data_IF_601696617612
#
_entry.id   IF_601696617612
#
_cell.length_a   1.000
_cell.length_b   1.000
_cell.length_c   1.000
_cell.angle_alpha   90.00
_cell.angle_beta   90.00
_cell.angle_gamma   90.00
#
_symmetry.space_group_name_H-M   'P 1'
#
loop_
_entity.id
_entity.type
_entity.pdbx_description
1 polymer ?
#
# COMPACT_ATOMS: atom_id res chain seq x y z
N UNK A 1 -9.40 20.43 -19.41
CA UNK A 1 -10.03 20.73 -20.59
C UNK A 1 -9.37 22.34 -20.57
N UNK A 2 -8.47 22.63 -21.94
CA UNK A 2 -8.19 24.06 -22.35
C UNK A 2 -9.24 24.81 -23.22
N UNK A 3 -10.26 25.55 -22.87
CA UNK A 3 -11.39 26.09 -23.38
C UNK A 3 -11.23 27.16 -24.60
N UNK A 4 -9.91 27.66 -24.65
CA UNK A 4 -9.72 28.57 -25.58
C UNK A 4 -8.26 28.26 -26.15
N UNK A 5 -7.46 27.16 -26.45
CA UNK A 5 -6.41 26.95 -26.77
C UNK A 5 -6.37 25.24 -27.24
N UNK A 6 -5.72 25.47 -28.79
CA UNK A 6 -5.24 24.16 -29.43
C UNK A 6 -4.46 23.28 -29.02
N UNK A 7 -4.42 21.84 -28.68
CA UNK A 7 -3.55 21.42 -28.29
C UNK A 7 -2.28 21.08 -29.34
N UNK A 8 -2.33 21.51 -30.01
CA UNK A 8 -0.94 21.61 -30.95
C UNK A 8 0.18 22.14 -30.24
N UNK A 9 -0.05 23.44 -29.70
CA UNK A 9 0.89 23.92 -28.78
C UNK A 9 1.78 22.91 -27.84
N UNK A 10 1.21 21.75 -27.78
CA UNK A 10 1.85 21.12 -26.46
C UNK A 10 2.38 20.09 -27.32
N UNK A 11 3.45 19.11 -26.21
CA UNK A 11 3.87 18.03 -26.67
C UNK A 11 3.41 16.67 -25.96
N UNK A 12 3.07 16.06 -26.15
CA UNK A 12 2.66 14.83 -24.97
C UNK A 12 3.75 13.78 -25.35
N UNK A 13 4.53 13.22 -24.04
CA UNK A 13 5.30 12.18 -24.17
C UNK A 13 4.77 11.19 -23.30
N UNK A 14 5.00 9.82 -23.87
CA UNK A 14 4.31 8.58 -23.07
C UNK A 14 5.59 8.26 -22.88
N UNK A 15 5.28 7.34 -21.33
CA UNK A 15 6.51 6.74 -20.84
C UNK A 15 5.69 4.84 -20.42
N UNK A 16 6.17 4.19 -20.65
CA UNK A 16 5.45 3.06 -20.60
C UNK A 16 6.65 1.81 -19.38
N UNK A 17 6.33 1.80 -18.13
CA UNK A 17 7.44 1.04 -17.16
C UNK A 17 6.58 -0.05 -16.23
N UNK A 18 7.64 -0.89 -16.28
CA UNK A 18 7.60 -2.09 -15.59
C UNK A 18 8.14 -2.02 -14.06
N UNK A 19 7.27 -1.94 -13.60
CA UNK A 19 8.11 -1.79 -11.82
C UNK A 19 9.14 -0.71 -11.46
N UNK A 20 8.10 0.14 -12.48
CA UNK A 20 9.34 1.25 -12.49
C UNK A 20 10.55 1.82 -12.89
N UNK A 21 11.00 0.57 -14.28
CA UNK A 21 11.85 0.72 -14.73
C UNK A 21 10.95 1.08 -16.60
N UNK A 22 11.23 1.92 -17.09
CA UNK A 22 10.98 2.36 -18.58
C UNK A 22 11.60 1.68 -19.55
N UNK A 23 10.41 0.72 -20.00
CA UNK A 23 10.76 -0.37 -21.21
C UNK A 23 10.23 0.97 -22.46
N UNK A 24 9.44 1.51 -22.83
CA UNK A 24 9.17 1.77 -24.37
C UNK A 24 8.39 3.37 -23.42
N UNK A 25 8.60 3.95 -24.81
CA UNK A 25 8.40 5.56 -24.54
C UNK A 25 8.10 5.95 -26.12
N UNK A 26 7.51 7.16 -26.14
CA UNK A 26 6.94 7.91 -27.21
C UNK A 26 6.75 9.48 -27.04
N UNK A 27 6.76 9.91 -27.98
CA UNK A 27 5.96 11.35 -28.29
C UNK A 27 5.01 11.35 -29.20
N UNK A 28 3.73 12.13 -28.77
CA UNK A 28 2.84 12.24 -29.80
C UNK A 28 2.24 14.51 -29.87
N UNK A 29 2.54 14.60 -30.69
CA UNK A 29 1.63 16.35 -31.34
C UNK A 29 0.00 15.42 -31.71
N UNK A 30 -0.95 16.47 -31.08
CA UNK A 30 -2.26 16.64 -31.09
C UNK A 30 -2.72 17.73 -32.01
N UNK A 31 -3.55 17.87 -32.25
CA UNK A 31 -4.06 18.63 -32.96
C UNK A 31 -5.63 18.68 -32.69
N UNK A 32 -5.99 19.45 -31.86
CA UNK A 32 -7.29 19.53 -31.24
C UNK A 32 -8.09 20.59 -31.01
N UNK A 33 -9.15 21.24 -31.36
CA UNK A 33 -9.53 22.11 -31.31
C UNK A 33 -9.87 22.43 -29.66
N UNK A 34 -9.78 23.86 -29.36
CA UNK A 34 -10.54 23.91 -28.19
C UNK A 34 -11.73 23.70 -27.40
N UNK A 35 -12.16 22.22 -26.62
CA UNK A 35 -13.02 21.84 -25.52
C UNK A 35 -13.27 20.48 -26.49
N UNK A 36 -12.36 20.50 -27.83
CA UNK A 36 -12.34 19.39 -28.57
C UNK A 36 -11.83 18.21 -27.57
N UNK A 37 -12.15 16.31 -28.05
CA UNK A 37 -11.63 15.53 -27.90
C UNK A 37 -11.34 14.25 -28.88
N UNK A 38 -10.14 13.58 -28.81
CA UNK A 38 -9.61 12.50 -29.68
C UNK A 38 -8.96 11.34 -28.95
N UNK A 39 -9.36 9.92 -29.16
CA UNK A 39 -8.59 9.03 -28.78
C UNK A 39 -7.03 8.63 -29.05
N UNK A 40 -6.50 8.20 -28.40
CA UNK A 40 -4.81 8.26 -28.54
C UNK A 40 -4.55 6.89 -27.96
N UNK A 41 -4.47 6.15 -29.39
CA UNK A 41 -4.03 4.50 -29.32
C UNK A 41 -2.39 4.24 -29.25
N UNK A 42 -2.20 4.22 -28.02
CA UNK A 42 -0.90 3.69 -27.73
C UNK A 42 -0.45 2.18 -28.03
N UNK A 43 0.82 1.70 -28.88
CA UNK A 43 0.80 0.37 -29.33
C UNK A 43 1.99 -0.42 -28.24
N UNK A 44 0.60 -0.96 -27.60
CA UNK A 44 2.04 -2.02 -26.62
C UNK A 44 2.13 -3.37 -26.95
N UNK A 45 2.22 -3.54 -28.52
CA UNK A 45 2.74 -4.69 -28.97
C UNK A 45 3.86 -5.13 -28.81
N UNK A 46 4.07 -6.63 -28.88
CA UNK A 46 5.70 -7.28 -27.77
C UNK A 46 5.63 -6.96 -26.61
N UNK A 47 4.75 -6.63 -25.75
CA UNK A 47 5.21 -5.94 -24.49
C UNK A 47 4.79 -7.50 -23.83
N UNK A 48 5.52 -8.47 -23.05
CA UNK A 48 5.31 -9.85 -22.82
C UNK A 48 5.16 -9.57 -21.08
N UNK A 49 4.05 -9.97 -20.46
CA UNK A 49 4.02 -9.75 -19.19
C UNK A 49 4.41 -10.85 -18.38
N UNK A 50 5.22 -10.41 -17.28
CA UNK A 50 6.16 -11.32 -16.36
C UNK A 50 5.39 -11.17 -15.00
N UNK A 51 5.55 -12.63 -14.43
CA UNK A 51 4.55 -13.01 -13.11
C UNK A 51 5.34 -11.61 -12.16
N UNK A 52 4.55 -11.14 -11.23
CA UNK A 52 5.11 -10.16 -9.99
C UNK A 52 5.42 -8.56 -10.74
N UNK A 53 5.05 -8.31 -11.94
CA UNK A 53 5.51 -7.11 -12.75
C UNK A 53 4.35 -6.65 -13.01
N UNK A 54 4.03 -5.23 -12.51
CA UNK A 54 3.30 -4.05 -12.49
C UNK A 54 3.58 -3.37 -13.84
N UNK A 55 2.65 -3.09 -14.58
CA UNK A 55 2.83 -2.33 -15.94
C UNK A 55 2.30 -0.77 -15.61
N UNK A 56 2.48 0.20 -16.14
CA UNK A 56 1.77 1.95 -15.69
C UNK A 56 2.28 2.60 -17.41
N UNK A 57 1.72 3.21 -17.57
CA UNK A 57 2.03 4.28 -18.71
C UNK A 57 1.45 5.89 -18.16
N UNK A 58 3.10 6.19 -17.81
CA UNK A 58 2.70 8.09 -17.43
C UNK A 58 2.87 8.83 -18.49
N UNK A 59 1.89 9.90 -18.97
CA UNK A 59 2.09 10.98 -19.79
C UNK A 59 2.40 12.44 -19.33
N UNK A 60 3.43 12.91 -20.06
CA UNK A 60 3.26 14.35 -19.71
C UNK A 60 3.75 14.92 -20.92
N UNK A 61 2.60 15.73 -20.50
CA UNK A 61 2.34 17.23 -21.26
C UNK A 61 3.43 18.65 -21.43
N UNK A 62 4.07 19.22 -22.43
CA UNK A 62 4.88 19.92 -22.27
C UNK A 62 5.05 20.67 -22.94
N UNK A 63 5.00 21.90 -22.90
CA UNK A 63 4.82 23.15 -23.94
C UNK A 63 5.97 23.26 -24.90
N UNK A 64 5.67 23.34 -26.42
CA UNK A 64 6.77 23.46 -27.27
C UNK A 64 7.46 24.77 -27.42
N UNK A 65 7.15 25.73 -27.18
CA UNK A 65 7.48 27.04 -27.46
C UNK A 65 7.60 27.76 -25.90
N UNK A 66 8.52 29.03 -25.52
CA UNK A 66 8.62 29.51 -24.92
C UNK A 66 7.08 30.86 -24.58
N UNK A 67 6.58 30.67 -23.21
CA UNK A 67 5.36 31.58 -23.15
C UNK A 67 5.45 32.32 -21.80
N UNK A 68 4.93 33.96 -21.49
CA UNK A 68 5.43 34.74 -20.72
C UNK A 68 5.37 33.75 -19.33
N UNK A 69 6.50 33.88 -18.34
CA UNK A 69 7.02 33.08 -17.70
C UNK A 69 7.12 32.01 -17.15
N UNK A 70 7.13 31.23 -18.67
CA UNK A 70 6.83 29.52 -19.11
C UNK A 70 8.02 29.45 -20.07
N UNK A 71 8.90 28.32 -19.35
CA UNK A 71 10.10 28.20 -20.58
C UNK A 71 9.75 27.15 -21.50
N UNK A 72 10.01 26.66 -22.56
CA UNK A 72 9.84 25.98 -23.72
C UNK A 72 10.19 24.51 -22.57
N UNK A 73 9.16 23.36 -23.36
CA UNK A 73 9.47 22.01 -22.50
C UNK A 73 9.01 22.48 -20.56
N UNK A 74 8.21 23.59 -20.25
CA UNK A 74 7.64 23.42 -19.06
C UNK A 74 6.44 22.36 -18.99
N UNK A 75 6.70 21.53 -17.79
CA UNK A 75 5.59 20.20 -17.62
C UNK A 75 3.86 20.95 -17.49
N UNK A 76 3.29 20.90 -17.97
CA UNK A 76 1.35 21.37 -17.77
C UNK A 76 0.85 20.26 -17.22
N UNK A 77 0.94 18.99 -17.68
CA UNK A 77 0.34 18.25 -16.75
C UNK A 77 0.85 16.82 -16.68
N UNK A 78 0.92 16.47 -16.10
CA UNK A 78 1.08 14.69 -16.03
C UNK A 78 -0.05 13.67 -15.22
N UNK A 79 -0.07 12.45 -15.98
CA UNK A 79 -0.99 11.47 -15.77
C UNK A 79 -0.31 10.20 -15.88
N UNK A 80 -0.80 9.14 -14.72
CA UNK A 80 -0.80 7.78 -14.49
C UNK A 80 -1.58 6.65 -14.66
N UNK A 81 -1.51 5.55 -15.53
CA UNK A 81 -2.42 4.82 -15.53
C UNK A 81 -2.01 3.07 -15.12
N UNK A 82 -2.47 2.98 -14.73
CA UNK A 82 -1.92 1.29 -14.76
C UNK A 82 -2.47 0.74 -15.57
N UNK A 83 -1.89 -0.27 -16.79
CA UNK A 83 -2.38 -0.84 -17.48
C UNK A 83 -2.94 -2.24 -17.03
N UNK A 84 -4.31 -2.28 -17.68
CA UNK A 84 -5.23 -3.53 -17.20
C UNK A 84 -4.21 -5.22 -18.05
N UNK A 85 -3.10 -5.17 -17.70
CA UNK A 85 -2.20 -6.05 -17.56
C UNK A 85 -2.16 -6.89 -16.62
N UNK A 86 -3.13 -8.37 -16.22
CA UNK A 86 -3.05 -9.08 -15.28
C UNK A 86 -1.69 -9.57 -15.00
N UNK A 87 -1.09 -8.89 -13.25
CA UNK A 87 0.50 -9.92 -13.10
C UNK A 87 -0.02 -11.32 -13.13
N UNK A 88 1.07 -11.82 -13.86
CA UNK A 88 1.18 -13.43 -13.82
C UNK A 88 1.43 -13.49 -12.40
N UNK A 89 0.53 -14.95 -11.82
CA UNK A 89 0.54 -14.88 -10.17
C UNK A 89 1.87 -15.36 -9.74
N UNK A 90 2.56 -14.42 -8.63
CA UNK A 90 4.09 -15.17 -8.16
C UNK A 90 3.02 -16.40 -7.87
N UNK A 91 4.25 -17.73 -8.20
CA UNK A 91 3.89 -18.62 -7.65
C UNK A 91 5.03 -18.64 -6.42
N UNK A 92 4.36 -18.28 -4.73
CA UNK A 92 4.37 -18.20 -3.59
C UNK A 92 5.37 -19.50 -3.60
N UNK A 93 6.76 -18.31 -2.35
CA UNK A 93 7.84 -19.42 -2.20
C UNK A 93 6.85 -19.98 -1.14
N UNK A 94 6.96 -21.50 -1.47
CA UNK A 94 6.31 -22.87 -0.87
C UNK A 94 7.37 -22.82 0.40
N UNK A 95 6.53 -22.19 1.36
CA UNK A 95 7.36 -22.36 2.81
C UNK A 95 7.83 -23.61 3.35
N UNK A 96 8.78 -23.84 3.37
CA UNK A 96 9.14 -25.45 3.79
C UNK A 96 9.16 -25.69 5.22
N UNK A 97 8.50 -26.82 5.99
CA UNK A 97 8.61 -27.04 7.03
C UNK A 97 7.25 -26.58 8.20
N UNK A 98 6.76 -26.83 9.00
CA UNK A 98 5.60 -26.79 10.01
C UNK A 98 6.15 -25.61 11.06
N UNK A 99 4.91 -24.63 11.48
CA UNK A 99 4.44 -23.92 12.65
C UNK A 99 4.23 -24.75 13.58
N UNK A 100 4.73 -24.45 14.75
CA UNK A 100 4.68 -24.90 16.12
C UNK A 100 4.54 -24.20 16.88
N UNK A 101 3.17 -24.35 17.76
CA UNK A 101 2.51 -23.38 18.70
C UNK A 101 3.10 -23.97 20.08
N UNK A 102 3.39 -22.69 20.80
CA UNK A 102 3.29 -23.29 22.77
C UNK A 102 2.57 -22.27 23.44
N UNK A 103 2.35 -22.50 24.30
CA UNK A 103 1.63 -21.55 25.25
C UNK A 103 2.28 -21.55 26.77
N UNK A 104 2.98 -20.70 27.09
CA UNK A 104 3.16 -20.50 28.66
C UNK A 104 2.28 -19.40 29.35
N UNK A 105 1.39 -19.05 29.84
CA UNK A 105 0.59 -18.06 30.90
C UNK A 105 0.30 -17.48 29.55
N UNK A 106 0.38 -16.10 29.71
CA UNK A 106 -0.18 -15.02 28.76
C UNK A 106 0.93 -14.93 27.54
N UNK A 107 1.97 -15.35 27.70
CA UNK A 107 2.86 -15.79 25.95
C UNK A 107 2.28 -16.88 25.15
N UNK A 108 2.14 -16.21 23.78
CA UNK A 108 2.08 -17.36 22.79
C UNK A 108 3.11 -17.43 21.77
N UNK A 109 4.07 -18.19 21.74
CA UNK A 109 5.05 -18.59 20.95
C UNK A 109 4.38 -19.47 19.58
N UNK A 110 5.15 -18.75 18.25
CA UNK A 110 5.32 -19.59 17.30
C UNK A 110 6.43 -19.50 16.70
N UNK A 111 6.91 -20.72 16.72
CA UNK A 111 8.14 -21.41 15.62
C UNK A 111 8.22 -21.87 14.37
N UNK A 112 8.95 -21.54 13.40
CA UNK A 112 8.73 -22.41 12.49
C UNK A 112 10.76 -22.02 12.15
N UNK A 113 11.38 -22.86 11.53
CA UNK A 113 12.67 -23.43 10.96
C UNK A 113 13.68 -21.90 11.32
N UNK A 114 13.02 -20.76 10.28
CA UNK A 114 13.51 -19.58 10.68
C UNK A 114 12.79 -18.48 11.07
N UNK A 115 11.85 -18.57 11.73
CA UNK A 115 11.12 -17.64 12.41
C UNK A 115 10.74 -17.74 13.68
N UNK A 116 10.45 -16.97 14.61
CA UNK A 116 9.78 -16.22 16.23
C UNK A 116 8.97 -15.48 15.55
N UNK A 117 7.86 -15.96 16.45
CA UNK A 117 6.50 -14.83 16.61
C UNK A 117 6.38 -14.99 17.92
N UNK A 118 5.93 -13.76 18.92
CA UNK A 118 5.52 -14.20 20.19
C UNK A 118 4.52 -13.05 20.50
N UNK A 119 3.49 -13.50 20.85
CA UNK A 119 2.45 -12.87 21.15
C UNK A 119 2.18 -12.85 22.75
N UNK A 120 1.68 -11.59 23.76
CA UNK A 120 1.46 -11.47 24.59
C UNK A 120 0.11 -11.17 24.74
N UNK A 121 -0.89 -12.09 25.54
CA UNK A 121 -2.64 -11.91 25.59
C UNK A 121 -2.63 -10.76 26.17
N UNK A 122 -1.77 -10.81 27.58
CA UNK A 122 -2.19 -9.42 28.31
C UNK A 122 -2.04 -7.86 28.24
N UNK A 123 -1.05 -7.76 27.17
CA UNK A 123 -0.87 -6.64 26.57
C UNK A 123 -1.58 -6.56 24.81
N UNK A 124 -1.91 -7.74 24.50
CA UNK A 124 -3.08 -7.55 22.82
C UNK A 124 -1.78 -7.06 22.32
N UNK A 125 0.09 -7.51 22.30
CA UNK A 125 0.85 -7.07 21.25
C UNK A 125 1.62 -8.45 20.86
N UNK A 126 1.82 -8.25 19.87
CA UNK A 126 3.11 -9.10 19.36
C UNK A 126 4.42 -8.33 19.76
N UNK A 127 4.96 -8.81 20.44
CA UNK A 127 6.41 -8.49 21.56
C UNK A 127 7.70 -8.73 21.30
N UNK A 128 7.06 -10.20 20.00
CA UNK A 128 8.75 -10.18 19.43
C UNK A 128 9.00 -10.43 17.87
N UNK A 129 9.18 -10.61 17.19
CA UNK A 129 9.33 -10.78 15.45
C UNK A 129 10.64 -11.37 15.02
N UNK A 130 10.84 -12.41 14.85
CA UNK A 130 12.58 -13.09 14.56
C UNK A 130 12.32 -12.96 13.35
N UNK A 131 13.86 -13.39 12.36
CA UNK A 131 14.13 -14.15 11.18
C UNK A 131 15.40 -14.28 11.38
N UNK A 132 15.91 -15.45 10.83
CA UNK A 132 16.66 -16.19 11.22
C UNK A 132 18.05 -15.64 12.38
N UNK A 133 17.37 -15.48 13.36
CA UNK A 133 18.17 -14.68 14.74
C UNK A 133 18.03 -13.39 14.46
N UNK A 134 17.63 -13.15 13.58
CA UNK A 134 17.48 -11.22 13.78
C UNK A 134 16.35 -10.85 14.27
N UNK A 135 15.94 -9.90 15.38
CA UNK A 135 15.30 -9.27 16.14
C UNK A 135 14.57 -8.02 14.99
N UNK A 136 13.40 -7.79 14.61
CA UNK A 136 12.76 -6.57 14.07
C UNK A 136 11.75 -5.66 15.13
N UNK A 137 11.88 -5.91 16.09
CA UNK A 137 10.74 -4.96 16.78
C UNK A 137 12.06 -4.49 17.51
N UNK A 138 12.10 -3.11 18.02
CA UNK A 138 12.72 -2.67 18.94
C UNK A 138 12.11 -3.00 20.26
N UNK A 139 12.89 -2.83 21.49
CA UNK A 139 12.15 -3.06 22.83
C UNK A 139 11.54 -2.37 23.16
N UNK A 140 10.13 -2.79 23.41
CA UNK A 140 8.85 -2.36 23.79
C UNK A 140 8.34 -1.59 22.71
N UNK A 141 8.49 -2.25 21.41
CA UNK A 141 7.43 -1.82 20.62
C UNK A 141 6.89 -3.17 19.89
N UNK A 142 5.56 -3.51 19.39
CA UNK A 142 5.12 -4.37 19.02
C UNK A 142 3.71 -4.13 17.97
N UNK A 143 3.34 -4.62 17.33
CA UNK A 143 2.36 -4.63 16.23
C UNK A 143 1.42 -4.54 17.29
N UNK A 144 0.44 -2.87 17.13
CA UNK A 144 -0.65 -2.78 18.19
C UNK A 144 -2.07 -2.21 17.04
N UNK A 145 -2.69 -1.90 17.21
CA UNK A 145 -3.94 -1.10 16.42
C UNK A 145 -3.94 0.30 16.35
N UNK A 146 -3.84 1.04 15.71
CA UNK A 146 -4.05 2.25 15.78
C UNK A 146 -5.07 3.10 14.41
N UNK A 147 -5.66 3.38 15.51
CA UNK A 147 -6.97 4.41 14.45
C UNK A 147 -6.67 6.25 14.12
N UNK A 148 -5.89 6.30 14.76
CA UNK A 148 -5.59 7.62 14.84
C UNK A 148 -3.90 8.37 13.95
N UNK A 149 -4.20 9.21 13.41
CA UNK A 149 -2.95 9.76 12.92
C UNK A 149 -2.90 11.18 13.33
N UNK A 150 -1.93 11.99 13.06
CA UNK A 150 -1.70 13.67 13.74
C UNK A 150 -2.54 14.34 12.59
N UNK A 151 -3.23 14.88 13.17
CA UNK A 151 -4.23 15.72 12.91
C UNK A 151 -4.12 17.45 12.00
N UNK A 152 -4.35 17.37 10.36
CA UNK A 152 -3.66 18.80 10.02
C UNK A 152 -4.70 19.85 10.28
N UNK A 153 -4.50 21.42 10.02
CA UNK A 153 -5.10 22.51 10.26
C UNK A 153 -6.68 22.48 9.81
N UNK A 154 -6.78 21.48 8.71
CA UNK A 154 -8.49 21.17 7.90
C UNK A 154 -8.99 20.28 9.02
N UNK A 155 -8.52 19.22 9.62
CA UNK A 155 -9.06 18.76 10.48
C UNK A 155 -9.49 19.68 11.53
N UNK A 156 -8.53 20.44 12.16
CA UNK A 156 -9.11 21.14 13.51
C UNK A 156 -10.18 22.47 12.91
N UNK A 157 -10.03 22.94 11.84
CA UNK A 157 -10.98 23.63 10.92
C UNK A 157 -12.49 22.90 11.31
N UNK A 158 -12.62 21.74 10.80
CA UNK A 158 -14.00 21.40 10.51
C UNK A 158 -14.20 20.66 12.26
N UNK A 159 -13.31 20.72 13.38
CA UNK A 159 -13.56 20.19 14.98
C UNK A 159 -13.29 18.77 15.02
N UNK A 160 -12.71 17.99 13.84
CA UNK A 160 -12.50 17.03 13.60
C UNK A 160 -12.09 15.97 15.30
N UNK A 161 -11.10 16.57 15.40
CA UNK A 161 -9.54 16.13 16.61
C UNK A 161 -10.65 15.77 18.16
N UNK A 162 -11.65 16.83 17.90
CA UNK A 162 -12.77 16.91 19.03
C UNK A 162 -13.60 15.56 19.10
N UNK A 163 -14.55 15.74 18.10
CA UNK A 163 -15.14 14.70 17.57
C UNK A 163 -14.98 13.34 17.20
N UNK A 164 -13.35 12.81 16.89
CA UNK A 164 -13.47 11.76 16.58
C UNK A 164 -12.27 11.56 17.71
N UNK A 165 -11.90 12.01 18.78
CA UNK A 165 -11.03 11.69 19.78
C UNK A 165 -11.20 10.35 20.43
N UNK A 166 -12.40 9.38 20.17
CA UNK A 166 -12.79 7.99 20.86
C UNK A 166 -11.99 7.02 20.28
N UNK A 167 -11.65 7.34 18.76
CA UNK A 167 -10.23 7.15 18.20
C UNK A 167 -8.93 6.76 18.34
N UNK A 168 -8.67 8.32 18.79
CA UNK A 168 -7.78 8.46 19.40
C UNK A 168 -6.90 7.46 20.86
N UNK A 169 -8.34 7.71 21.33
CA UNK A 169 -8.47 6.60 22.94
C UNK A 169 -8.10 5.12 22.61
N UNK A 170 -9.04 4.36 21.60
CA UNK A 170 -9.11 3.35 20.78
C UNK A 170 -7.58 2.99 20.81
N UNK A 171 -6.97 3.25 19.80
CA UNK A 171 -5.69 3.60 19.69
C UNK A 171 -5.17 3.09 20.62
N UNK A 172 -4.93 3.47 21.81
CA UNK A 172 -4.17 3.39 23.09
C UNK A 172 -4.60 2.42 24.06
N UNK A 173 -6.38 2.61 24.28
CA UNK A 173 -7.02 1.82 25.11
C UNK A 173 -7.70 1.02 24.92
N UNK A 174 -7.22 -0.56 24.40
CA UNK A 174 -7.77 -1.56 24.33
C UNK A 174 -7.47 -2.79 25.19
N UNK A 175 -8.99 -3.59 25.11
CA UNK A 175 -8.38 -5.21 26.01
C UNK A 175 -8.66 -6.01 25.21
N UNK A 176 -8.00 -7.14 25.60
CA UNK A 176 -7.80 -8.87 24.41
C UNK A 176 -8.99 -9.02 24.85
N UNK A 177 -10.19 -9.46 24.35
CA UNK A 177 -11.58 -10.15 24.68
C UNK A 177 -11.02 -11.69 24.54
N UNK A 178 -10.56 -11.99 22.84
CA UNK A 178 -10.45 -13.22 23.21
C UNK A 178 -8.94 -13.47 22.22
N UNK A 179 -8.13 -14.62 22.62
CA UNK A 179 -7.29 -14.86 21.55
C UNK A 179 -7.70 -16.34 21.34
N UNK A 180 -7.24 -17.30 19.47
CA UNK A 180 -7.34 -18.22 19.57
C UNK A 180 -6.12 -18.67 18.37
N UNK A 181 -5.91 -19.84 18.56
CA UNK A 181 -4.78 -20.06 17.81
C UNK A 181 -5.32 -21.55 17.17
N UNK A 182 -5.34 -21.21 15.67
CA UNK A 182 -5.28 -22.35 14.38
C UNK A 182 -4.45 -22.91 13.65
N UNK A 183 -4.33 -23.76 13.28
CA UNK A 183 -3.61 -24.78 12.39
C UNK A 183 -4.40 -24.86 11.18
N UNK A 184 -3.53 -24.45 10.00
CA UNK A 184 -4.17 -24.35 8.84
C UNK A 184 -3.01 -25.17 7.88
N UNK A 185 -3.08 -26.77 7.97
CA UNK A 185 -2.02 -27.13 6.77
C UNK A 185 -0.82 -26.76 7.64
N UNK A 186 0.57 -26.44 6.65
CA UNK A 186 1.70 -25.93 7.63
C UNK A 186 1.93 -24.35 7.84
N UNK A 187 0.69 -23.74 8.33
CA UNK A 187 0.56 -22.19 9.16
C UNK A 187 0.22 -22.57 10.14
N UNK A 188 0.41 -21.40 11.15
CA UNK A 188 -0.47 -21.03 12.24
C UNK A 188 -0.97 -19.73 11.88
N UNK A 189 -2.76 -19.81 12.22
CA UNK A 189 -3.78 -18.48 12.24
C UNK A 189 -3.69 -18.06 13.39
N UNK A 190 -2.97 -17.14 14.26
CA UNK A 190 -2.76 -16.50 15.68
C UNK A 190 -4.33 -15.49 15.18
N UNK A 191 -5.62 -15.55 15.70
CA UNK A 191 -7.06 -14.66 16.33
C UNK A 191 -7.21 -13.85 16.96
N UNK A 192 -7.08 -12.45 17.20
CA UNK A 192 -6.90 -11.28 18.56
C UNK A 192 -8.37 -10.91 18.26
N UNK A 193 -9.43 -10.67 19.15
CA UNK A 193 -10.21 -10.02 19.15
C UNK A 193 -9.97 -9.29 20.34
N UNK A 194 -9.87 -7.50 20.22
CA UNK A 194 -9.67 -6.51 20.98
C UNK A 194 -10.92 -5.83 20.99
N UNK A 195 -11.46 -5.11 22.36
CA UNK A 195 -12.71 -4.29 22.63
C UNK A 195 -11.88 -3.19 23.11
N UNK A 196 -12.16 -2.26 21.95
CA UNK A 196 -11.81 -0.71 22.33
C UNK A 196 -12.74 0.13 22.35
N UNK A 197 -12.10 0.68 23.29
CA UNK A 197 -12.63 2.28 23.88
C UNK A 197 -13.78 2.33 23.56
N UNK A 198 -14.08 2.63 22.29
CA UNK A 198 -15.47 2.84 21.53
C UNK A 198 -16.26 2.29 21.77
N UNK A 199 -15.95 1.06 22.58
CA UNK A 199 -16.94 0.01 22.60
C UNK A 199 -17.25 -0.97 21.10
N UNK A 200 -16.42 -0.73 20.12
CA UNK A 200 -16.41 -1.87 19.13
C UNK A 200 -15.24 -3.00 19.36
N UNK A 201 -15.88 -3.94 18.34
CA UNK A 201 -14.99 -5.22 18.66
C UNK A 201 -13.99 -5.13 17.07
N UNK A 202 -12.68 -4.86 17.66
CA UNK A 202 -11.74 -5.40 16.04
C UNK A 202 -11.20 -6.02 16.07
N UNK A 203 -11.34 -6.64 15.12
CA UNK A 203 -10.25 -8.52 15.07
C UNK A 203 -9.14 -8.20 14.05
N UNK A 204 -8.32 -8.77 14.76
CA UNK A 204 -6.82 -8.74 14.32
C UNK A 204 -6.44 -10.06 13.82
N UNK A 205 -6.18 -10.75 12.50
CA UNK A 205 -5.48 -12.24 12.40
C UNK A 205 -3.76 -12.27 11.85
N UNK A 206 -3.36 -12.78 12.29
CA UNK A 206 -2.26 -13.29 11.80
C UNK A 206 -2.10 -14.37 11.55
N UNK A 207 -1.43 -14.61 9.99
CA UNK A 207 -1.40 -15.87 9.45
C UNK A 207 0.39 -15.88 9.19
N UNK A 208 0.68 -16.81 9.74
CA UNK A 208 2.08 -17.74 9.97
C UNK A 208 2.42 -18.50 9.57
N UNK A 209 3.54 -17.98 8.22
CA UNK A 209 4.10 -19.52 7.47
C UNK A 209 5.69 -19.55 8.42
N UNK A 210 5.64 -20.79 7.90
CA UNK A 210 6.63 -21.68 8.23
C UNK A 210 8.14 -20.90 7.56
#
# INVERSE_FOLDING_TARGET
RFYFTNLKKYMISYTVKANGKTIKGGKVSLDIEPQGSKELNINLNGLKPKAGTEYFVDFVVTTTEPEPLIPAGHDIASEQFRLPIEPLAMTGHKASGKTTVSTDGDIITVLSPRMQFVFNKRSGLVTSYKVNGTEYFAEGFGIQPNFWRAPTDNDYGNGGPKREQIWKQSSKNFNVADVTTTTDGNKTVLTVNYLLAAGNLYIMKYTIYP
#
